data_IF_902432635277
#
_entry.id   IF_902432635277
#
_cell.length_a   1.000
_cell.length_b   1.000
_cell.length_c   1.000
_cell.angle_alpha   90.00
_cell.angle_beta   90.00
_cell.angle_gamma   90.00
#
_symmetry.space_group_name_H-M   'P 1'
#
loop_
_entity.id
_entity.type
_entity.pdbx_description
1 polymer ?
#
# COMPACT_ATOMS: atom_id res chain seq x y z
N UNK A 1 38.76 5.83 -6.71
CA UNK A 1 38.62 5.31 -6.16
C UNK A 1 38.27 5.39 -5.69
N UNK A 2 37.78 5.45 -6.03
CA UNK A 2 37.71 5.43 -4.86
C UNK A 2 37.28 6.18 -4.59
N UNK A 3 37.07 6.31 -4.11
CA UNK A 3 36.90 6.97 -3.39
C UNK A 3 36.43 7.50 -3.29
N UNK A 4 36.38 7.41 -3.61
CA UNK A 4 35.97 8.04 -3.50
C UNK A 4 35.66 8.36 -3.12
N UNK A 5 35.60 8.46 -3.28
CA UNK A 5 35.30 8.06 -3.04
C UNK A 5 34.47 8.66 -2.03
N UNK A 6 34.78 8.41 -2.20
CA UNK A 6 34.12 8.75 -1.54
C UNK A 6 33.97 9.40 -1.04
N UNK A 7 34.64 9.86 -0.68
CA UNK A 7 34.17 10.75 -0.43
C UNK A 7 33.27 11.37 -0.18
N UNK A 8 33.92 11.48 -0.72
CA UNK A 8 33.02 12.42 -0.19
C UNK A 8 32.08 12.19 -0.55
N UNK A 9 31.29 11.73 -0.88
CA UNK A 9 30.94 11.40 -1.27
C UNK A 9 30.07 10.92 0.01
N UNK A 10 30.47 10.68 0.63
CA UNK A 10 30.10 10.93 2.23
C UNK A 10 29.52 11.86 2.06
N UNK A 11 29.51 12.70 2.34
CA UNK A 11 29.10 13.86 2.58
C UNK A 11 27.57 13.85 2.33
N UNK A 12 27.07 14.38 1.14
CA UNK A 12 26.21 14.68 0.77
C UNK A 12 25.23 13.08 0.84
N UNK A 13 25.86 12.68 0.80
CA UNK A 13 24.68 11.29 1.21
C UNK A 13 23.50 11.49 2.41
N UNK A 14 24.09 12.17 3.48
CA UNK A 14 23.52 12.21 4.65
C UNK A 14 22.68 13.13 4.29
N UNK A 15 22.92 14.14 3.62
CA UNK A 15 21.74 15.50 4.13
C UNK A 15 20.13 14.87 2.60
N UNK A 16 20.42 14.35 1.60
CA UNK A 16 19.50 14.18 1.21
C UNK A 16 18.73 13.23 1.80
N UNK A 17 18.84 12.55 3.09
CA UNK A 17 18.25 11.90 3.73
C UNK A 17 16.90 12.73 4.03
N UNK A 18 17.22 13.82 4.34
CA UNK A 18 16.16 15.06 4.81
C UNK A 18 15.39 14.92 3.87
N UNK A 19 15.48 14.60 3.14
CA UNK A 19 14.52 15.59 2.21
C UNK A 19 13.68 14.85 2.37
N UNK A 20 13.64 13.47 2.38
CA UNK A 20 12.61 12.98 2.76
C UNK A 20 11.45 12.69 3.10
N UNK A 21 11.68 13.78 4.05
CA UNK A 21 10.85 13.83 4.99
C UNK A 21 9.59 13.49 4.60
N UNK A 22 9.35 14.18 3.45
CA UNK A 22 7.94 13.51 3.24
C UNK A 22 7.70 12.47 3.62
N UNK A 23 8.41 11.91 4.30
CA UNK A 23 8.03 10.37 4.39
C UNK A 23 7.02 10.53 5.51
N UNK A 24 6.55 11.81 5.46
CA UNK A 24 5.96 12.34 6.55
C UNK A 24 4.37 11.68 6.06
N UNK A 25 4.40 11.34 4.92
CA UNK A 25 3.27 10.38 3.98
C UNK A 25 3.53 8.61 4.31
N UNK A 26 4.47 8.35 5.11
CA UNK A 26 4.96 7.00 4.68
C UNK A 26 3.67 6.30 5.84
N UNK A 27 3.54 4.75 5.12
CA UNK A 27 2.31 4.36 5.65
C UNK A 27 2.99 3.02 6.19
N UNK A 28 2.54 2.95 7.80
CA UNK A 28 3.56 1.79 8.43
C UNK A 28 2.22 0.73 8.24
N UNK A 29 2.57 -0.73 8.45
CA UNK A 29 1.61 -1.67 9.39
C UNK A 29 1.24 -2.51 8.09
N UNK A 30 0.68 -3.50 8.14
CA UNK A 30 -0.13 -4.08 7.46
C UNK A 30 -1.75 -4.27 6.64
N UNK A 31 -1.73 -4.52 5.54
CA UNK A 31 -3.16 -4.38 4.84
C UNK A 31 -3.29 -5.64 4.40
N UNK A 32 -4.41 -6.94 5.02
CA UNK A 32 -4.56 -7.66 4.62
C UNK A 32 -5.97 -8.38 3.85
N UNK A 33 -6.02 -8.95 3.31
CA UNK A 33 -6.92 -9.31 2.37
C UNK A 33 -6.83 -11.14 2.13
N UNK A 34 -8.48 -11.80 1.60
CA UNK A 34 -8.00 -12.88 0.65
C UNK A 34 -8.02 -13.33 -0.31
N UNK A 35 -7.63 -13.82 -1.24
CA UNK A 35 -7.38 -13.72 -2.67
C UNK A 35 -8.84 -14.25 -3.05
N UNK A 36 -9.24 -14.44 -3.98
CA UNK A 36 -10.69 -15.23 -4.60
C UNK A 36 -10.45 -16.70 -4.12
N UNK A 37 -9.80 -17.45 -3.96
CA UNK A 37 -9.87 -18.53 -3.62
C UNK A 37 -9.60 -18.61 -1.64
N UNK A 38 -9.47 -17.75 -1.11
CA UNK A 38 -9.57 -18.09 0.29
C UNK A 38 -8.08 -17.36 1.09
N UNK A 39 -7.15 -17.79 0.14
CA UNK A 39 -5.92 -17.48 0.49
C UNK A 39 -5.59 -16.35 1.25
N UNK A 40 -5.04 -15.94 2.57
CA UNK A 40 -4.09 -14.63 2.92
C UNK A 40 -3.58 -13.82 2.43
N UNK A 41 -3.74 -12.85 1.74
CA UNK A 41 -2.79 -11.88 1.27
C UNK A 41 -2.62 -10.91 2.05
N UNK A 42 -1.54 -10.20 1.77
CA UNK A 42 -1.24 -8.85 1.98
C UNK A 42 -0.27 -7.98 1.57
N UNK A 43 -0.44 -6.45 2.18
CA UNK A 43 0.59 -5.35 1.35
C UNK A 43 1.22 -5.06 3.30
N UNK A 44 2.43 -5.05 3.40
CA UNK A 44 3.55 -4.63 4.41
C UNK A 44 3.96 -3.29 4.09
N UNK A 45 3.49 -2.17 4.67
CA UNK A 45 4.33 -1.05 5.13
C UNK A 45 4.25 -0.52 3.18
N UNK A 46 2.66 -0.64 2.76
CA UNK A 46 2.54 0.34 1.48
C UNK A 46 2.85 1.66 1.21
N UNK A 47 3.83 2.44 -0.08
CA UNK A 47 3.48 3.31 0.00
C UNK A 47 2.47 4.58 -0.26
N UNK A 48 1.95 5.30 0.26
CA UNK A 48 1.23 6.00 0.50
C UNK A 48 0.64 6.92 -1.04
N UNK A 49 -0.16 7.39 -1.37
CA UNK A 49 -0.34 8.18 -2.78
C UNK A 49 -0.15 7.07 -3.50
N UNK A 50 0.16 5.89 -4.09
CA UNK A 50 -0.11 5.31 -5.26
C UNK A 50 -1.00 4.20 -5.41
N UNK A 51 -1.34 4.32 -6.11
CA UNK A 51 -2.23 2.39 -6.35
C UNK A 51 -1.71 1.86 -6.26
N UNK A 52 -2.31 0.79 -5.81
CA UNK A 52 -1.35 -0.49 -5.73
C UNK A 52 -2.48 -1.87 -6.06
N UNK A 53 -1.95 -2.23 -7.05
CA UNK A 53 -2.68 -3.24 -7.07
C UNK A 53 -2.45 -4.59 -6.60
N UNK A 54 -3.61 -5.46 -6.15
CA UNK A 54 -3.60 -6.12 -4.90
C UNK A 54 -2.85 -7.27 -5.08
N UNK A 55 -2.09 -7.80 -4.70
CA UNK A 55 -1.45 -9.24 -5.68
C UNK A 55 -2.82 -10.74 -5.44
N UNK A 56 -2.69 -11.19 -6.19
CA UNK A 56 -3.08 -12.33 -6.52
C UNK A 56 -4.93 -11.91 -6.74
N UNK A 57 -5.23 -11.22 -7.00
CA UNK A 57 -6.40 -10.64 -7.47
C UNK A 57 -6.73 -9.98 -8.82
N UNK A 58 -7.54 -10.59 -9.46
CA UNK A 58 -7.74 -9.40 -11.20
C UNK A 58 -9.63 -9.08 -10.97
N UNK A 59 -9.67 -8.24 -12.30
CA UNK A 59 -11.03 -8.15 -12.43
C UNK A 59 -11.82 -9.30 -12.35
N UNK A 60 -11.44 -10.43 -12.79
CA UNK A 60 -12.70 -11.73 -12.75
C UNK A 60 -12.32 -12.45 -11.56
N UNK A 61 -11.50 -12.09 -10.40
CA UNK A 61 -10.91 -12.52 -9.59
C UNK A 61 -10.52 -11.90 -8.29
N UNK A 62 -11.42 -11.14 -7.90
CA UNK A 62 -11.30 -9.71 -7.04
C UNK A 62 -11.16 -10.79 -5.64
N UNK A 63 -10.05 -9.90 -4.62
CA UNK A 63 -10.02 -10.22 -3.47
C UNK A 63 -10.99 -9.87 -2.50
N UNK A 64 -11.25 -10.77 -1.45
CA UNK A 64 -12.50 -9.98 -0.36
C UNK A 64 -11.71 -9.73 1.39
N UNK A 65 -12.91 -9.77 2.17
CA UNK A 65 -12.37 -9.70 3.12
C UNK A 65 -11.09 -8.48 3.59
N UNK A 66 -11.30 -7.16 3.35
CA UNK A 66 -9.98 -6.58 3.26
C UNK A 66 -9.67 -6.08 5.18
N UNK A 67 -8.74 -5.63 5.76
CA UNK A 67 -8.78 -5.80 7.12
C UNK A 67 -7.80 -4.52 7.02
N UNK A 68 -7.73 -3.65 7.19
CA UNK A 68 -6.85 -2.37 7.88
C UNK A 68 -5.45 -1.86 8.92
N UNK A 69 -4.92 -2.77 9.07
CA UNK A 69 -3.90 -2.58 10.06
C UNK A 69 -2.84 -1.67 9.77
N UNK A 70 -3.12 -0.74 8.94
CA UNK A 70 -1.60 0.34 8.57
C UNK A 70 -2.29 1.26 9.82
N UNK A 71 -1.10 2.02 9.68
CA UNK A 71 -1.47 3.63 9.71
C UNK A 71 -2.18 4.91 9.27
N UNK A 72 -2.40 4.18 8.09
CA UNK A 72 -3.45 5.41 7.18
C UNK A 72 -4.68 4.80 6.94
N UNK A 73 -4.99 5.93 6.43
CA UNK A 73 -6.71 5.51 5.60
C UNK A 73 -6.77 4.95 4.57
N UNK A 74 -6.90 3.32 4.24
CA UNK A 74 -7.07 2.64 2.75
C UNK A 74 -8.42 3.25 2.32
N UNK A 75 -8.24 3.11 0.54
CA UNK A 75 -9.23 3.11 -0.50
C UNK A 75 -9.19 2.12 -1.24
N UNK A 76 -10.19 1.34 -0.81
CA UNK A 76 -10.00 -0.41 -1.55
C UNK A 76 -10.74 0.05 -2.95
N UNK A 77 -10.70 -0.56 -4.11
CA UNK A 77 -11.42 -0.40 -5.18
C UNK A 77 -11.98 -1.49 -5.87
N UNK A 78 -13.11 -1.94 -6.41
CA UNK A 78 -13.13 -3.45 -6.68
C UNK A 78 -12.62 -3.21 -8.03
N UNK A 79 -11.91 -2.60 -9.17
CA UNK A 79 -11.16 -2.83 -10.17
C UNK A 79 -9.86 -2.40 -10.00
N UNK A 80 -8.74 -3.10 -10.85
CA UNK A 80 -7.41 -2.35 -10.80
C UNK A 80 -7.45 -1.08 -11.11
N UNK A 81 -6.14 -0.88 -10.71
CA UNK A 81 -6.05 0.95 -10.99
C UNK A 81 -6.59 1.37 -10.36
N UNK A 82 -6.91 1.67 -9.07
CA UNK A 82 -7.69 2.12 -8.18
C UNK A 82 -9.19 3.18 -9.19
N UNK A 83 -9.44 2.30 -10.03
CA UNK A 83 -10.96 2.84 -11.16
C UNK A 83 -12.06 2.17 -10.87
N UNK A 84 -12.83 2.91 -11.56
CA UNK A 84 -14.24 2.82 -11.12
C UNK A 84 -14.83 3.31 -10.45
N UNK A 85 -16.37 3.35 -9.86
CA UNK A 85 -17.11 4.07 -9.08
C UNK A 85 -17.14 3.14 -8.08
N UNK A 86 -16.89 2.08 -8.08
CA UNK A 86 -17.01 1.03 -6.70
C UNK A 86 -16.05 1.25 -5.60
N UNK A 87 -16.13 1.59 -4.57
CA UNK A 87 -14.62 1.92 -3.72
C UNK A 87 -15.44 1.92 -2.19
N UNK A 88 -14.63 2.06 -1.11
CA UNK A 88 -14.65 1.52 0.08
C UNK A 88 -13.68 1.82 0.69
N UNK A 89 -13.99 3.06 2.11
CA UNK A 89 -12.69 4.00 2.60
C UNK A 89 -12.80 3.27 3.96
N UNK A 90 -11.46 3.12 4.31
CA UNK A 90 -11.13 2.15 5.94
C UNK A 90 -10.32 2.84 6.18
N UNK A 91 -10.62 3.20 7.30
CA UNK A 91 -10.06 3.92 8.57
C UNK A 91 -9.19 2.70 9.11
N UNK A 92 -7.98 3.51 9.61
CA UNK A 92 -7.02 2.22 10.16
C UNK A 92 -7.69 1.70 11.31
N UNK A 93 -7.60 -0.03 11.32
CA UNK A 93 -8.44 -0.43 12.37
C UNK A 93 -9.74 -1.12 11.72
N UNK A 94 -10.00 -0.71 10.22
CA UNK A 94 -11.28 -1.04 9.64
C UNK A 94 -11.37 -2.48 9.38
N UNK A 95 -12.25 -3.41 9.27
CA UNK A 95 -12.17 -4.82 8.47
C UNK A 95 -13.75 -5.18 8.09
N UNK A 96 -13.60 -5.44 6.93
CA UNK A 96 -15.13 -5.48 6.13
C UNK A 96 -15.30 -7.12 5.79
N UNK A 97 -16.55 -7.69 5.44
CA UNK A 97 -16.87 -8.51 5.37
C UNK A 97 -16.26 -9.56 3.95
N UNK A 98 -16.48 -10.58 3.85
CA UNK A 98 -16.37 -11.45 2.66
C UNK A 98 -17.04 -11.19 1.11
N UNK A 99 -18.39 -10.04 1.67
CA UNK A 99 -18.56 -9.81 0.24
C UNK A 99 -18.59 -8.46 -0.23
N UNK A 100 -17.31 -8.14 0.47
CA UNK A 100 -16.64 -6.79 -0.50
C UNK A 100 -16.13 -7.12 -1.03
N UNK A 101 -16.25 -6.73 -2.28
CA UNK A 101 -14.37 -7.28 -3.50
C UNK A 101 -13.83 -6.27 -4.08
N UNK A 102 -12.42 -6.35 -3.98
CA UNK A 102 -11.87 -5.68 -3.92
C UNK A 102 -10.43 -6.04 -5.19
N UNK A 103 -9.83 -5.07 -5.43
CA UNK A 103 -8.57 -5.57 -6.85
C UNK A 103 -7.21 -4.24 -6.21
N UNK A 104 -7.65 -3.39 -6.09
CA UNK A 104 -6.70 -2.29 -5.81
C UNK A 104 -6.74 -1.43 -4.72
N UNK A 105 -5.85 -0.68 -4.26
CA UNK A 105 -5.98 -0.20 -2.82
C UNK A 105 -4.89 1.35 -3.27
N UNK A 106 -5.95 2.35 -2.76
CA UNK A 106 -4.48 3.52 -2.28
C UNK A 106 -5.22 3.82 -0.92
N UNK A 107 -3.07 4.39 -0.26
CA UNK A 107 -3.83 4.82 1.26
C UNK A 107 -3.16 6.30 1.21
N UNK A 108 -3.68 6.80 2.19
CA UNK A 108 -3.77 8.30 2.33
C UNK A 108 -3.17 8.96 3.54
#
# INVERSE_FOLDING_TARGET
MRLHQTLGAAVGALLLALAVPTSAHATTGDFLYKTSTGQEAGVADPASGRCIDLPGTSGDAPGHSPRNFTTSTATVFLEADCEGDTYYVMKPGTKLGDKLKLSSVVFS
#
